data_IF_562234944851
#
_entry.id   IF_562234944851
#
_cell.length_a   1.000
_cell.length_b   1.000
_cell.length_c   1.000
_cell.angle_alpha   90.00
_cell.angle_beta   90.00
_cell.angle_gamma   90.00
#
_symmetry.space_group_name_H-M   'P 1'
#
loop_
_entity.id
_entity.type
_entity.pdbx_description
1 polymer ?
#
# COMPACT_ATOMS: atom_id res chain seq x y z
N UNK A 1 17.37 20.64 -74.97
CA UNK A 1 16.24 19.68 -74.09
C UNK A 1 16.36 18.46 -74.76
N UNK A 2 17.28 17.65 -73.29
CA UNK A 2 17.03 16.04 -72.95
C UNK A 2 17.62 15.80 -71.86
N UNK A 3 16.93 16.11 -70.82
CA UNK A 3 17.56 15.52 -69.40
C UNK A 3 17.40 14.41 -68.68
N UNK A 4 18.19 13.29 -69.02
CA UNK A 4 17.81 12.19 -68.24
C UNK A 4 17.51 11.73 -66.97
N UNK A 5 16.49 11.91 -66.45
CA UNK A 5 15.56 11.40 -65.81
C UNK A 5 16.01 10.08 -64.71
N UNK A 6 16.89 9.85 -64.01
CA UNK A 6 17.68 8.92 -63.42
C UNK A 6 16.25 8.33 -62.77
N UNK A 7 15.33 7.24 -62.54
CA UNK A 7 14.67 6.40 -62.65
C UNK A 7 15.20 5.47 -61.25
N UNK A 8 15.09 5.92 -60.31
CA UNK A 8 15.37 5.06 -59.06
C UNK A 8 14.52 3.99 -58.57
N UNK A 9 14.71 2.78 -59.06
CA UNK A 9 14.01 1.94 -58.85
C UNK A 9 13.77 1.52 -57.48
N UNK A 10 12.85 2.34 -56.99
CA UNK A 10 12.42 1.67 -55.26
C UNK A 10 12.41 0.64 -55.23
N UNK A 11 13.25 -0.56 -54.97
CA UNK A 11 13.19 -1.75 -54.94
C UNK A 11 12.18 -1.73 -53.37
N UNK A 12 10.91 -2.17 -53.45
CA UNK A 12 10.17 -2.97 -52.71
C UNK A 12 10.23 -4.13 -52.04
N UNK A 13 11.21 -4.45 -51.11
CA UNK A 13 11.32 -5.22 -50.40
C UNK A 13 9.98 -5.69 -49.44
N UNK A 14 9.25 -7.07 -49.71
CA UNK A 14 8.19 -7.28 -49.68
C UNK A 14 9.01 -7.59 -48.26
N UNK A 15 9.18 -7.21 -47.09
CA UNK A 15 9.72 -7.97 -45.98
C UNK A 15 8.06 -8.70 -45.30
N UNK A 16 8.50 -10.33 -46.00
CA UNK A 16 8.25 -11.30 -44.99
C UNK A 16 7.59 -11.03 -43.41
N UNK A 17 6.74 -10.73 -42.99
CA UNK A 17 6.32 -9.78 -40.87
C UNK A 17 7.13 -10.21 -40.09
N UNK A 18 8.21 -9.10 -40.02
CA UNK A 18 9.07 -8.93 -38.72
C UNK A 18 8.70 -10.01 -37.67
N UNK A 19 9.59 -11.28 -37.11
CA UNK A 19 9.07 -11.87 -36.39
C UNK A 19 9.62 -11.20 -35.07
N UNK A 20 10.22 -10.39 -35.01
CA UNK A 20 11.10 -9.70 -34.17
C UNK A 20 10.39 -8.13 -33.74
N UNK A 21 8.66 -8.32 -34.19
CA UNK A 21 8.02 -7.22 -34.35
C UNK A 21 7.45 -6.99 -32.43
N UNK A 22 7.55 -6.03 -31.63
CA UNK A 22 7.42 -6.06 -30.20
C UNK A 22 5.75 -6.43 -29.78
N UNK A 23 5.59 -7.59 -29.14
CA UNK A 23 4.87 -7.91 -29.32
C UNK A 23 3.13 -6.19 -28.70
N UNK A 24 2.34 -5.71 -29.15
CA UNK A 24 1.83 -4.84 -28.84
C UNK A 24 0.34 -5.08 -27.85
N UNK A 25 1.47 -5.90 -26.53
CA UNK A 25 0.09 -5.87 -25.16
C UNK A 25 -0.23 -4.59 -24.57
N UNK A 26 -2.02 -4.69 -24.53
CA UNK A 26 -1.93 -3.53 -23.61
C UNK A 26 -1.82 -3.43 -22.00
N UNK A 27 -1.08 -4.36 -21.76
CA UNK A 27 -0.45 -4.30 -20.21
C UNK A 27 0.53 -4.60 -20.24
N UNK A 28 1.66 -4.33 -19.55
CA UNK A 28 2.60 -4.43 -19.24
C UNK A 28 2.92 -5.75 -18.38
N UNK A 29 3.69 -7.00 -18.74
CA UNK A 29 3.86 -8.32 -18.11
C UNK A 29 4.41 -7.96 -17.29
N UNK A 30 5.98 -6.84 -16.85
CA UNK A 30 6.25 -6.53 -15.53
C UNK A 30 5.64 -5.46 -14.77
N UNK A 31 4.57 -5.44 -15.27
CA UNK A 31 3.90 -4.61 -13.61
C UNK A 31 3.78 -5.15 -12.37
N UNK A 32 4.56 -4.96 -11.28
CA UNK A 32 4.17 -5.12 -9.79
C UNK A 32 2.77 -5.26 -9.43
N UNK A 33 2.21 -6.06 -8.42
CA UNK A 33 1.08 -6.22 -8.11
C UNK A 33 1.28 -4.73 -7.08
N UNK A 34 -0.29 -4.09 -6.68
CA UNK A 34 -0.16 -3.68 -6.22
C UNK A 34 0.16 -4.10 -4.56
N UNK A 35 0.55 -2.83 -3.40
CA UNK A 35 0.75 -3.32 -2.12
C UNK A 35 -0.51 -3.07 -1.52
N UNK A 36 -1.35 -3.69 -1.19
CA UNK A 36 -2.33 -3.61 -0.47
C UNK A 36 -2.01 -3.28 1.10
N UNK A 37 -2.76 -2.24 1.92
CA UNK A 37 -2.03 -2.70 3.32
C UNK A 37 -2.83 -3.95 4.10
N UNK A 38 -2.19 -4.09 5.62
CA UNK A 38 -2.97 -5.13 6.26
C UNK A 38 -4.43 -5.31 6.28
N UNK A 39 -5.00 -4.64 6.59
CA UNK A 39 -6.55 -4.23 6.60
C UNK A 39 -7.43 -4.32 5.13
N UNK A 40 -6.63 -4.13 4.28
CA UNK A 40 -7.56 -4.09 3.12
C UNK A 40 -7.33 -5.35 2.16
N UNK A 41 -5.66 -6.40 2.81
CA UNK A 41 -5.38 -7.59 2.48
C UNK A 41 -5.92 -8.65 3.20
N UNK A 42 -6.51 -8.26 3.96
CA UNK A 42 -7.42 -9.43 4.69
C UNK A 42 -8.61 -9.32 5.30
N UNK A 43 -8.76 -8.11 4.42
CA UNK A 43 -10.74 -7.63 4.33
C UNK A 43 -11.30 -7.31 5.90
N UNK A 44 -10.23 -6.92 6.78
CA UNK A 44 -10.61 -6.78 8.23
C UNK A 44 -11.62 -5.71 8.27
N UNK A 45 -13.04 -5.58 8.49
CA UNK A 45 -13.89 -3.73 9.30
C UNK A 45 -13.18 -3.59 10.73
N UNK A 46 -12.89 -2.49 10.80
CA UNK A 46 -12.49 -1.87 12.03
C UNK A 46 -13.98 -1.66 12.81
N UNK A 47 -13.81 -1.83 14.10
CA UNK A 47 -15.27 -2.04 14.88
C UNK A 47 -14.73 -1.10 16.32
N UNK A 48 -15.52 -0.23 16.56
CA UNK A 48 -14.97 0.26 18.42
C UNK A 48 -15.75 -0.68 19.33
N UNK A 49 -16.02 -1.64 19.29
CA UNK A 49 -16.33 -2.92 20.13
C UNK A 49 -15.44 -3.78 20.41
N UNK A 50 -14.14 -3.73 19.31
CA UNK A 50 -13.61 -4.68 19.62
C UNK A 50 -12.27 -4.28 19.68
N UNK A 51 -12.23 -4.35 21.25
CA UNK A 51 -10.96 -2.87 21.93
C UNK A 51 -9.64 -3.98 21.51
N UNK A 52 -9.89 -5.00 21.68
CA UNK A 52 -8.39 -6.53 21.16
C UNK A 52 -7.68 -6.12 19.50
N UNK A 53 -8.45 -6.35 18.95
CA UNK A 53 -7.68 -5.57 17.70
C UNK A 53 -7.39 -4.00 17.64
N UNK A 54 -8.23 -2.96 18.21
CA UNK A 54 -7.68 -1.07 18.26
C UNK A 54 -6.21 -1.16 18.68
N UNK A 55 -6.13 -1.90 20.18
CA UNK A 55 -5.13 -1.72 20.92
C UNK A 55 -3.65 -2.47 20.69
N UNK A 56 -3.99 -3.05 19.11
CA UNK A 56 -2.50 -3.90 18.31
C UNK A 56 -2.23 -2.55 17.36
N UNK A 57 -2.57 -1.62 17.86
CA UNK A 57 -2.60 -0.10 17.03
C UNK A 57 -1.85 0.97 18.24
N UNK A 58 -1.91 0.30 19.15
CA UNK A 58 -2.10 1.50 20.54
C UNK A 58 -0.71 1.52 21.12
N UNK A 59 0.25 1.88 21.14
CA UNK A 59 1.33 2.17 22.19
C UNK A 59 1.13 1.43 23.19
N UNK A 60 1.43 0.50 23.70
CA UNK A 60 1.79 -0.57 25.56
C UNK A 60 1.76 0.47 26.56
N UNK A 61 3.21 1.49 26.42
CA UNK A 61 3.12 2.70 27.47
C UNK A 61 2.62 3.66 27.31
N UNK A 62 2.57 4.36 26.21
CA UNK A 62 1.92 5.60 26.22
C UNK A 62 0.52 5.67 26.14
N UNK A 63 0.04 4.85 25.64
CA UNK A 63 -1.63 4.54 24.99
C UNK A 63 -2.07 5.58 23.26
N UNK A 64 -0.78 5.94 23.26
CA UNK A 64 -0.74 6.55 21.41
C UNK A 64 -0.81 5.94 20.74
N UNK A 65 -1.62 6.52 19.78
CA UNK A 65 -1.63 5.37 18.37
C UNK A 65 -0.57 5.77 17.79
N UNK A 66 -0.60 4.61 16.80
CA UNK A 66 1.20 4.47 16.02
C UNK A 66 0.64 5.04 14.82
N UNK A 67 1.76 6.13 14.16
CA UNK A 67 1.70 6.78 12.75
C UNK A 67 1.43 5.69 11.68
N UNK A 68 1.20 6.11 10.62
CA UNK A 68 0.87 5.37 8.97
C UNK A 68 2.38 4.85 8.86
N UNK A 69 3.36 5.28 8.75
CA UNK A 69 4.42 5.42 9.02
C UNK A 69 5.16 4.06 9.54
N UNK A 70 4.56 3.64 10.45
CA UNK A 70 4.80 3.02 11.17
C UNK A 70 4.24 1.74 11.39
N UNK A 71 2.90 2.15 11.09
CA UNK A 71 1.85 0.51 10.74
C UNK A 71 1.52 0.15 9.35
N UNK A 72 1.98 0.73 8.72
CA UNK A 72 1.64 0.62 7.18
C UNK A 72 0.80 0.86 6.46
N UNK A 73 -0.37 1.26 7.11
CA UNK A 73 -1.98 1.08 6.45
C UNK A 73 -2.17 2.45 5.72
N UNK A 74 -2.91 2.29 4.65
CA UNK A 74 -3.53 3.55 3.80
C UNK A 74 -4.39 3.98 4.13
N UNK A 75 -3.91 5.89 3.71
CA UNK A 75 -4.54 6.99 4.34
C UNK A 75 -5.91 6.49 4.98
N UNK A 76 -7.26 6.01 4.22
CA UNK A 76 -8.21 5.59 4.65
C UNK A 76 -8.26 4.78 5.78
N UNK A 77 -7.89 3.85 5.46
CA UNK A 77 -7.71 3.21 6.82
C UNK A 77 -7.40 3.23 7.91
N UNK A 78 -6.17 4.40 7.85
CA UNK A 78 -5.21 4.79 9.30
C UNK A 78 -6.53 6.14 9.50
N UNK A 79 -7.47 6.89 8.66
CA UNK A 79 -8.36 7.81 8.93
C UNK A 79 -9.56 6.93 10.37
N UNK A 80 -10.03 5.92 9.55
CA UNK A 80 -10.67 5.12 9.72
C UNK A 80 -10.73 4.77 11.22
N UNK A 81 -9.41 3.89 11.83
CA UNK A 81 -8.46 3.80 13.02
C UNK A 81 -8.80 4.58 14.17
N UNK A 82 -8.26 5.85 13.51
CA UNK A 82 -8.29 6.69 14.88
C UNK A 82 -9.74 7.63 14.76
N UNK A 83 -10.92 7.57 13.98
CA UNK A 83 -12.03 7.61 14.88
C UNK A 83 -12.26 6.97 15.10
N UNK A 84 -12.33 5.05 15.05
CA UNK A 84 -13.11 4.21 15.85
C UNK A 84 -12.14 3.62 17.06
N UNK A 85 -11.19 3.95 16.94
CA UNK A 85 -10.40 4.33 18.31
C UNK A 85 -10.77 5.55 19.72
N UNK A 86 -10.79 6.95 18.80
CA UNK A 86 -11.90 8.08 19.50
C UNK A 86 -13.00 7.38 20.08
N UNK A 87 -13.92 7.00 19.25
CA UNK A 87 -15.16 6.04 19.74
C UNK A 87 -15.07 5.15 20.30
N UNK A 88 -13.77 4.51 20.69
CA UNK A 88 -13.65 3.34 21.80
C UNK A 88 -13.64 3.85 22.95
N UNK A 89 -12.63 4.51 22.79
CA UNK A 89 -12.30 5.38 24.50
C UNK A 89 -13.77 6.57 24.59
N UNK A 90 -14.18 7.18 23.79
CA UNK A 90 -15.31 7.54 24.48
C UNK A 90 -16.30 6.71 25.00
N UNK A 91 -16.67 5.57 25.09
CA UNK A 91 -17.59 4.50 25.15
C UNK A 91 -16.81 3.80 26.15
N UNK A 92 -15.85 4.22 26.95
CA UNK A 92 -15.19 3.38 28.04
C UNK A 92 -14.64 1.99 27.70
N UNK A 93 -15.05 1.75 26.38
CA UNK A 93 -14.38 0.02 25.79
C UNK A 93 -12.57 0.24 26.43
N UNK A 94 -12.05 1.18 26.00
CA UNK A 94 -10.54 1.18 26.29
C UNK A 94 -9.69 2.14 26.25
N UNK A 95 -8.80 1.97 27.63
CA UNK A 95 -8.25 3.22 27.92
C UNK A 95 -7.48 3.99 27.05
N UNK A 96 -7.09 5.03 27.72
CA UNK A 96 -6.59 6.39 27.01
C UNK A 96 -5.05 6.02 27.54
N UNK A 97 -4.32 6.26 28.36
CA UNK A 97 -3.01 6.23 28.80
C UNK A 97 -2.14 5.43 28.39
N UNK A 98 -2.68 4.12 28.41
CA UNK A 98 -1.69 2.67 28.87
C UNK A 98 -2.44 1.24 28.06
N UNK A 99 -2.47 0.29 27.66
CA UNK A 99 -2.75 -0.27 26.89
C UNK A 99 -3.34 -0.98 27.87
N UNK A 100 -4.50 -2.26 27.92
CA UNK A 100 -5.31 -2.62 28.86
C UNK A 100 -4.29 -4.03 29.26
N UNK A 101 -4.03 -4.31 30.56
CA UNK A 101 -2.83 -5.42 30.03
C UNK A 101 -3.78 -6.96 29.79
N UNK A 102 -4.81 -7.29 29.72
CA UNK A 102 -5.22 -8.32 28.80
C UNK A 102 -4.60 -8.42 27.45
N UNK A 103 -4.44 -7.12 27.24
CA UNK A 103 -3.73 -7.62 25.69
C UNK A 103 -2.37 -6.95 24.98
N UNK A 104 -1.43 -6.94 26.36
CA UNK A 104 -0.21 -6.94 26.03
C UNK A 104 0.60 -7.86 25.58
N UNK A 105 0.26 -8.97 25.73
CA UNK A 105 0.95 -10.19 25.21
C UNK A 105 0.49 -10.76 24.02
N UNK A 106 -0.36 -9.92 23.15
CA UNK A 106 -1.29 -10.28 22.24
C UNK A 106 0.18 -10.24 20.73
N UNK A 107 -0.09 -11.17 20.22
CA UNK A 107 1.43 -11.30 18.68
C UNK A 107 1.38 -9.90 18.03
N UNK A 108 2.18 -9.32 18.10
CA UNK A 108 2.83 -8.37 17.18
C UNK A 108 2.05 -8.07 15.80
N UNK A 109 1.44 -7.40 15.42
CA UNK A 109 0.94 -6.73 13.83
C UNK A 109 2.03 -6.68 12.70
N UNK A 110 3.17 -5.76 13.42
CA UNK A 110 4.08 -4.85 12.72
C UNK A 110 5.64 -4.28 14.08
N UNK A 111 6.62 -4.09 13.49
CA UNK A 111 7.29 -3.98 14.19
C UNK A 111 8.03 -1.95 14.61
N UNK A 112 7.14 -1.71 15.69
CA UNK A 112 7.45 -0.02 15.80
C UNK A 112 8.42 -0.02 15.58
N UNK A 113 10.11 -0.52 15.86
CA UNK A 113 11.06 -0.02 15.84
C UNK A 113 11.75 -0.10 14.06
N UNK A 114 10.74 -0.90 13.43
CA UNK A 114 11.04 -0.96 11.96
C UNK A 114 10.41 -0.44 11.23
N UNK A 115 9.87 0.98 11.00
CA UNK A 115 9.04 1.70 10.34
C UNK A 115 9.48 1.44 8.65
N UNK A 116 8.04 1.20 8.18
CA UNK A 116 8.07 0.78 6.75
C UNK A 116 9.43 1.83 5.85
N UNK A 117 8.79 3.24 5.96
CA UNK A 117 9.15 4.40 5.34
C UNK A 117 9.96 5.24 5.85
N UNK A 118 11.83 5.34 5.63
CA UNK A 118 12.25 6.27 6.58
C UNK A 118 11.84 7.61 6.46
N UNK A 119 12.17 8.09 7.82
CA UNK A 119 12.10 9.87 7.78
C UNK A 119 12.88 10.62 7.21
N UNK A 120 12.35 12.00 6.43
CA UNK A 120 12.87 12.66 5.39
C UNK A 120 14.07 12.88 5.94
N UNK A 121 14.82 12.86 7.14
CA UNK A 121 15.74 13.13 8.00
C UNK A 121 16.69 12.36 7.92
N UNK A 122 16.87 11.04 8.27
CA UNK A 122 16.99 9.57 8.89
C UNK A 122 17.76 9.13 8.07
#
# INVERSE_FOLDING_TARGET
MLGLRIIRTFRRYSTLTSIDEPLQSGTDPYKKLESKCLLCRNDIELDYKNPRLLQQFVSSFSGRVFERHVTGLCTKQHQRLLQTISISRKAGLMPIFVKDPKYINDPKLFDCFKPRTPHSYA
#
